data_IF_088760900631
#
_entry.id   IF_088760900631
#
_cell.length_a   1.000
_cell.length_b   1.000
_cell.length_c   1.000
_cell.angle_alpha   90.00
_cell.angle_beta   90.00
_cell.angle_gamma   90.00
#
_symmetry.space_group_name_H-M   'P 1'
#
loop_
_entity.id
_entity.type
_entity.pdbx_description
1 polymer ?
#
# COMPACT_ATOMS: atom_id res chain seq x y z
N UNK A 1 -5.53 0.17 -1.38
CA UNK A 1 -5.91 2.04 -1.93
C UNK A 1 -5.87 2.72 -0.84
N UNK A 2 -5.26 3.54 -0.58
CA UNK A 2 -5.37 5.02 -0.08
C UNK A 2 -6.57 5.64 -0.08
N UNK A 3 -6.74 5.58 1.21
CA UNK A 3 -8.51 6.26 1.64
C UNK A 3 -8.56 7.66 2.28
N UNK A 4 -7.06 7.68 3.27
CA UNK A 4 -6.62 8.71 4.33
C UNK A 4 -4.91 9.18 3.91
N UNK A 5 -4.93 10.04 3.57
CA UNK A 5 -3.36 10.54 3.38
C UNK A 5 -2.78 11.93 4.48
N UNK A 6 -4.17 11.72 5.60
CA UNK A 6 -3.86 13.26 6.12
C UNK A 6 -2.70 13.09 7.25
N UNK A 7 -1.87 13.92 7.04
CA UNK A 7 -0.31 13.95 8.11
C UNK A 7 0.60 13.31 7.00
N UNK A 8 0.57 12.65 6.44
CA UNK A 8 1.53 12.43 5.16
C UNK A 8 1.22 12.33 3.89
N UNK A 9 1.18 13.51 3.78
CA UNK A 9 0.66 13.85 2.29
C UNK A 9 2.53 13.91 1.56
N UNK A 10 3.25 13.87 2.11
CA UNK A 10 4.65 13.51 1.54
C UNK A 10 4.87 12.19 1.16
N UNK A 11 4.33 11.32 1.52
CA UNK A 11 4.43 9.82 1.62
C UNK A 11 3.65 9.26 0.86
N UNK A 12 2.28 9.65 1.02
CA UNK A 12 0.85 8.84 0.80
C UNK A 12 0.04 9.94 -0.77
N UNK A 13 -0.48 9.10 -1.45
CA UNK A 13 -1.07 9.74 -2.25
C UNK A 13 -2.49 8.91 -2.38
N UNK A 14 -3.75 10.27 -1.76
CA UNK A 14 -5.15 9.43 -1.70
C UNK A 14 -5.56 9.28 -2.66
N UNK A 15 -5.83 8.01 -3.00
CA UNK A 15 -6.72 7.35 -4.17
C UNK A 15 -5.66 6.58 -4.87
N UNK A 16 -4.55 6.85 -4.72
CA UNK A 16 -3.64 6.02 -5.21
C UNK A 16 -3.35 4.38 -4.63
N UNK A 17 -3.24 3.05 -5.49
CA UNK A 17 -3.23 1.93 -5.25
C UNK A 17 -1.72 1.65 -4.84
N UNK A 18 -1.59 1.11 -4.22
CA UNK A 18 -0.28 0.71 -3.24
C UNK A 18 0.33 -0.45 -3.62
N UNK A 19 0.85 -1.47 -3.56
CA UNK A 19 0.85 -2.89 -2.80
C UNK A 19 1.38 -3.12 -2.05
N UNK A 20 0.83 -4.47 -0.90
CA UNK A 20 1.06 -4.44 0.49
C UNK A 20 1.72 -5.74 0.18
N UNK A 21 2.75 -5.73 1.59
CA UNK A 21 2.85 -7.18 1.80
C UNK A 21 2.45 -7.88 2.62
N UNK A 22 2.49 -9.04 2.47
CA UNK A 22 1.83 -10.26 4.09
C UNK A 22 3.02 -10.05 4.95
N UNK A 23 2.64 -9.57 6.02
CA UNK A 23 3.85 -8.89 7.18
C UNK A 23 2.61 -9.38 8.38
N UNK A 24 2.78 -10.35 9.27
CA UNK A 24 1.77 -10.97 10.16
C UNK A 24 2.38 -10.29 11.30
N UNK A 25 3.49 -9.51 11.57
CA UNK A 25 3.61 -9.01 12.75
C UNK A 25 3.28 -7.35 12.86
N UNK A 26 3.34 -6.79 11.79
CA UNK A 26 2.37 -5.73 11.16
C UNK A 26 1.03 -5.59 11.20
N UNK A 27 0.63 -6.71 10.96
CA UNK A 27 -0.71 -6.70 10.76
C UNK A 27 -1.47 -7.23 12.23
N UNK A 28 -1.13 -7.70 13.36
CA UNK A 28 -0.96 -7.87 14.75
C UNK A 28 -1.02 -5.95 15.45
N UNK A 29 -0.14 -5.35 14.82
CA UNK A 29 -0.17 -4.18 15.58
C UNK A 29 -1.30 -2.94 14.76
N UNK A 30 -2.06 -3.37 14.00
CA UNK A 30 -2.89 -2.66 13.11
C UNK A 30 -2.32 -1.87 12.34
N UNK A 31 -0.87 -2.45 11.12
CA UNK A 31 -0.67 -1.47 10.72
C UNK A 31 -0.27 -2.02 9.21
N UNK A 32 -0.28 -1.29 7.89
CA UNK A 32 -0.33 -2.53 6.90
C UNK A 32 1.08 -1.99 6.12
N UNK A 33 1.85 -3.26 5.67
CA UNK A 33 3.76 -2.93 4.94
C UNK A 33 2.81 -2.73 3.63
N UNK A 34 3.19 -1.17 2.97
CA UNK A 34 3.22 -1.37 1.38
C UNK A 34 4.33 -1.01 1.17
N UNK A 35 4.29 -1.00 -0.06
CA UNK A 35 5.80 -0.76 -1.27
C UNK A 35 5.25 0.20 -2.40
N UNK A 36 6.04 1.36 -2.17
CA UNK A 36 5.96 2.84 -3.00
C UNK A 36 6.62 2.36 -4.55
N UNK A 37 6.39 3.43 -5.08
CA UNK A 37 7.00 3.64 -6.73
C UNK A 37 8.70 3.12 -6.58
N UNK A 38 8.93 3.85 -5.58
CA UNK A 38 10.79 3.37 -5.63
C UNK A 38 11.15 2.19 -4.94
N UNK A 39 10.10 0.91 -4.80
CA UNK A 39 10.13 -0.52 -4.45
C UNK A 39 10.44 -0.53 -2.86
N UNK A 40 10.93 0.36 -2.31
CA UNK A 40 10.90 0.85 -0.85
C UNK A 40 9.29 -0.12 0.07
N UNK A 41 9.48 -0.43 1.29
CA UNK A 41 8.77 -0.83 1.83
C UNK A 41 8.20 0.10 3.04
N UNK A 42 7.12 0.29 3.84
CA UNK A 42 6.79 1.81 4.51
C UNK A 42 5.70 0.73 5.63
N UNK A 43 5.80 0.98 6.98
CA UNK A 43 4.94 0.71 7.96
C UNK A 43 3.28 1.71 7.53
N UNK A 44 2.35 1.79 8.07
CA UNK A 44 1.21 2.93 8.14
C UNK A 44 0.17 2.05 8.69
N UNK A 45 -0.67 3.08 9.26
CA UNK A 45 -2.27 2.19 10.50
C UNK A 45 -2.65 1.83 8.61
N UNK A 46 -3.48 0.73 9.36
CA UNK A 46 -4.19 0.13 8.21
C UNK A 46 -5.46 0.60 7.59
N UNK A 47 -5.92 1.17 8.57
CA UNK A 47 -6.77 2.17 8.56
C UNK A 47 -7.36 3.11 7.11
N UNK A 48 -5.83 3.29 7.07
CA UNK A 48 -6.07 4.53 5.53
C UNK A 48 -6.01 3.40 4.38
N UNK A 49 -6.00 2.06 4.48
CA UNK A 49 -6.13 1.89 3.20
C UNK A 49 -7.40 0.36 3.53
N UNK A 50 -7.85 0.45 2.04
CA UNK A 50 -8.88 -0.49 1.56
C UNK A 50 -8.08 -1.78 0.86
N UNK A 51 -8.62 -2.78 0.62
CA UNK A 51 -7.99 -3.61 -0.20
C UNK A 51 -9.15 -3.77 -0.98
N UNK A 52 -8.67 -3.57 -2.48
CA UNK A 52 -9.42 -3.58 -4.18
C UNK A 52 -9.10 -4.94 -4.84
N UNK A 53 -10.27 -5.42 -5.19
CA UNK A 53 -9.50 -6.74 -6.43
C UNK A 53 -9.65 -5.82 -7.40
N UNK A 54 -8.13 -5.71 -7.97
CA UNK A 54 -7.56 -4.73 -9.48
C UNK A 54 -7.90 -6.10 -10.36
N UNK A 55 -8.15 -5.68 -11.75
CA UNK A 55 -7.99 -6.38 -12.70
C UNK A 55 -6.60 -6.81 -13.10
N UNK A 56 -6.17 -8.09 -13.49
CA UNK A 56 -4.65 -8.76 -14.02
C UNK A 56 -3.67 -8.04 -14.53
N UNK A 57 -4.44 -7.04 -15.18
CA UNK A 57 -3.60 -6.25 -16.37
C UNK A 57 -3.12 -4.98 -15.55
N UNK A 58 -3.73 -4.41 -14.32
CA UNK A 58 -3.42 -3.87 -13.26
C UNK A 58 -2.07 -4.38 -12.13
N UNK A 59 -2.32 -5.49 -11.88
CA UNK A 59 -1.76 -6.43 -10.88
C UNK A 59 -0.34 -6.95 -11.73
N UNK A 60 -0.53 -6.72 -12.73
CA UNK A 60 0.65 -7.23 -13.78
C UNK A 60 1.60 -5.89 -14.10
N UNK A 61 0.72 -4.83 -14.28
CA UNK A 61 1.48 -3.48 -14.21
C UNK A 61 2.30 -3.18 -12.57
N UNK A 62 1.67 -3.64 -11.78
CA UNK A 62 2.35 -3.16 -10.61
C UNK A 62 3.45 -4.21 -9.90
N UNK A 63 3.46 -5.41 -10.42
CA UNK A 63 4.78 -6.20 -10.52
C UNK A 63 6.25 -5.27 -11.28
N UNK A 64 6.58 -4.52 -10.65
CA UNK A 64 7.68 -4.16 -11.57
C UNK A 64 9.25 -5.07 -12.11
N UNK A 65 9.69 -5.60 -13.09
CA UNK A 65 10.39 -6.49 -13.53
C UNK A 65 11.53 -6.34 -12.84
N UNK A 66 12.11 -6.93 -11.93
CA UNK A 66 13.28 -7.03 -11.34
C UNK A 66 14.21 -7.80 -12.09
#
# INVERSE_FOLDING_TARGET
MCIDASGLEASLEKHKIYSAVRDEEALASGELRVIDESGESYLYSAERFVFIDVPVEVGKSMTADV
#
